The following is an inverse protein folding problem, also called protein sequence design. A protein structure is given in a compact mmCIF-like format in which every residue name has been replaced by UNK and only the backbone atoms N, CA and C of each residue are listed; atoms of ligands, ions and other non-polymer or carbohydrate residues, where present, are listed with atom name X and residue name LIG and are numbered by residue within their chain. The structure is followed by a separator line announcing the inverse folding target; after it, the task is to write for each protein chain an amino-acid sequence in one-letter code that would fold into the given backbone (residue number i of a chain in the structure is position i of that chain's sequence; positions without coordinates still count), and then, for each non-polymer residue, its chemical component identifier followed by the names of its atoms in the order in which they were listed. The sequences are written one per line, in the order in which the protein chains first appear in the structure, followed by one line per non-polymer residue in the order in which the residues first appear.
data_IF_874823924534
#
_entry.id   IF_874823924534
#
_cell.length_a   1.000
_cell.length_b   1.000
_cell.length_c   1.000
_cell.angle_alpha   90.00
_cell.angle_beta   90.00
_cell.angle_gamma   90.00
#
_symmetry.space_group_name_H-M   'P 1'
#
loop_
_entity.id
_entity.type
_entity.pdbx_description
1 polymer ?
#
# COMPACT_ATOMS: atom_id res chain seq x y z
N UNK A 1 18.77 -19.79 4.56
CA UNK A 1 18.50 -19.02 4.66
C UNK A 1 17.35 -18.43 4.49
N UNK A 2 16.20 -17.69 5.24
CA UNK A 2 15.72 -17.16 4.48
C UNK A 2 15.37 -16.27 3.79
N UNK A 3 14.63 -16.14 2.57
CA UNK A 3 15.19 -14.94 1.80
C UNK A 3 14.06 -13.29 2.47
N UNK A 4 14.65 -12.73 2.20
CA UNK A 4 13.66 -11.52 2.55
C UNK A 4 13.70 -10.34 1.18
N UNK A 5 12.17 -10.07 0.68
CA UNK A 5 12.14 -8.81 -0.59
C UNK A 5 11.27 -7.59 0.41
N UNK A 6 12.44 -6.64 -0.03
CA UNK A 6 11.91 -5.45 0.70
C UNK A 6 11.15 -4.72 -0.75
N UNK A 7 9.86 -4.18 -0.21
CA UNK A 7 8.62 -4.11 -1.13
C UNK A 7 8.32 -2.70 -1.57
N UNK A 8 9.18 -2.21 -0.10
CA UNK A 8 8.55 -0.55 -0.34
C UNK A 8 9.44 0.32 -1.24
N UNK A 9 8.62 1.35 -1.95
CA UNK A 9 9.34 2.37 -3.00
C UNK A 9 10.09 3.65 -1.90
N UNK A 10 11.39 3.91 -2.18
CA UNK A 10 11.95 4.92 -1.96
C UNK A 10 11.50 6.14 -2.26
N UNK A 11 11.52 7.02 -0.31
CA UNK A 11 10.69 8.41 -0.56
C UNK A 11 11.60 9.19 -0.74
N UNK A 12 11.67 10.12 -2.00
CA UNK A 12 12.91 11.34 -1.95
C UNK A 12 12.10 12.42 -2.80
N UNK A 13 12.63 13.73 -2.28
CA UNK A 13 12.16 14.69 -3.33
C UNK A 13 11.90 14.75 -4.69
N UNK A 14 10.85 15.36 -4.93
CA UNK A 14 10.20 14.80 -6.47
C UNK A 14 9.77 13.53 -6.63
N UNK A 15 9.69 12.92 -5.70
CA UNK A 15 9.05 11.31 -5.95
C UNK A 15 7.52 11.56 -6.33
N UNK A 16 7.40 10.20 -7.11
CA UNK A 16 5.77 9.81 -7.64
C UNK A 16 4.65 10.41 -6.29
N UNK A 17 4.04 11.14 -6.57
CA UNK A 17 2.76 10.89 -5.82
C UNK A 17 1.55 10.97 -6.18
N UNK A 18 0.17 10.98 -5.73
CA UNK A 18 -1.04 10.54 -6.21
C UNK A 18 -1.23 11.98 -6.81
N UNK A 19 -1.97 12.18 -7.70
CA UNK A 19 -2.61 13.60 -7.96
C UNK A 19 -3.17 14.44 -6.26
N UNK A 20 -2.75 15.46 -6.66
CA UNK A 20 -3.81 16.12 -5.52
C UNK A 20 -2.69 16.08 -4.06
N UNK A 21 -1.81 14.51 -3.72
CA UNK A 21 -1.19 14.69 -2.92
C UNK A 21 -0.36 15.89 -2.92
N UNK A 22 0.08 15.98 -1.25
CA UNK A 22 1.23 16.76 -1.07
C UNK A 22 2.42 16.10 -1.82
N UNK A 23 3.59 17.30 -2.39
CA UNK A 23 4.59 16.98 -2.71
C UNK A 23 5.73 16.28 -1.60
N UNK A 24 6.71 15.74 -2.00
CA UNK A 24 7.64 15.33 -1.09
C UNK A 24 8.71 16.10 -1.31
N UNK A 25 9.66 16.55 -0.33
CA UNK A 25 10.63 17.03 0.16
C UNK A 25 11.44 16.97 1.26
N UNK A 26 12.58 16.63 0.78
CA UNK A 26 14.05 15.73 2.13
C UNK A 26 14.70 16.86 1.55
N UNK A 27 15.11 17.85 3.21
CA UNK A 27 15.93 18.79 2.91
C UNK A 27 17.14 18.77 4.50
N UNK A 28 18.24 18.51 3.50
CA UNK A 28 19.31 18.58 4.49
C UNK A 28 19.91 20.16 5.39
N UNK A 29 19.03 19.99 6.68
CA UNK A 29 18.89 21.55 7.50
C UNK A 29 19.81 21.90 7.81
N UNK A 30 21.11 20.68 9.08
CA UNK A 30 22.42 20.45 9.14
C UNK A 30 23.15 19.32 8.50
N UNK A 31 24.57 20.09 8.45
CA UNK A 31 25.30 19.41 7.48
C UNK A 31 26.71 19.52 8.13
N UNK A 32 27.70 18.11 8.34
CA UNK A 32 28.49 18.05 8.70
C UNK A 32 29.59 18.81 8.07
N UNK A 33 29.55 18.78 6.29
CA UNK A 33 30.44 19.55 5.66
C UNK A 33 30.07 21.13 5.91
N UNK A 34 29.53 21.31 6.72
CA UNK A 34 29.24 22.93 6.91
C UNK A 34 29.65 23.03 7.72
N UNK A 35 30.07 21.94 9.16
CA UNK A 35 30.78 22.48 10.40
C UNK A 35 29.31 22.11 11.76
N UNK A 36 28.73 22.04 10.83
CA UNK A 36 27.40 20.98 11.92
C UNK A 36 28.30 19.43 12.80
N UNK A 37 27.63 19.08 14.01
CA UNK A 37 27.97 18.22 14.80
C UNK A 37 27.26 16.90 14.30
N UNK A 38 26.09 17.11 13.42
CA UNK A 38 25.62 15.56 13.21
C UNK A 38 25.10 16.76 11.71
N UNK A 39 24.51 15.46 10.63
CA UNK A 39 23.66 15.99 9.50
C UNK A 39 22.16 15.88 9.95
N UNK A 40 21.27 16.66 9.84
CA UNK A 40 19.93 16.50 10.89
C UNK A 40 18.73 17.02 8.98
N UNK A 41 17.80 16.06 8.62
CA UNK A 41 17.28 16.11 7.73
C UNK A 41 15.94 16.94 8.06
N UNK A 42 15.10 17.58 7.28
CA UNK A 42 13.22 17.79 7.15
C UNK A 42 13.00 17.43 6.16
N UNK A 43 12.12 16.23 6.65
CA UNK A 43 11.21 15.15 5.65
C UNK A 43 9.91 16.16 5.48
N UNK A 44 8.93 16.18 4.60
CA UNK A 44 7.80 16.58 4.48
C UNK A 44 7.16 15.85 3.29
N UNK A 45 6.10 15.29 3.55
CA UNK A 45 5.80 14.80 2.99
C UNK A 45 3.81 14.45 3.23
N UNK A 46 2.78 13.78 2.47
CA UNK A 46 1.47 13.22 3.01
C UNK A 46 1.33 11.78 3.41
N UNK A 47 0.06 11.70 4.69
CA UNK A 47 0.30 10.66 4.86
C UNK A 47 0.38 9.54 4.09
N UNK A 48 -0.23 9.68 2.51
CA UNK A 48 -0.24 8.66 1.79
C UNK A 48 0.95 8.74 0.65
N UNK A 49 1.90 8.06 0.81
CA UNK A 49 3.25 8.69 0.59
C UNK A 49 4.19 7.51 0.42
N UNK A 50 4.76 7.34 -1.16
CA UNK A 50 5.44 6.14 -1.40
C UNK A 50 4.23 4.33 -0.53
N UNK A 51 5.40 3.83 -0.39
CA UNK A 51 4.68 2.57 -0.10
C UNK A 51 3.98 2.86 1.46
N UNK A 52 2.39 2.98 1.73
CA UNK A 52 1.97 3.33 2.55
C UNK A 52 0.92 2.35 3.44
N UNK A 53 0.26 2.35 4.14
CA UNK A 53 -0.92 1.97 4.94
C UNK A 53 -2.37 3.04 5.20
N UNK A 54 -3.45 2.82 4.42
CA UNK A 54 -4.61 3.32 5.11
C UNK A 54 -5.32 2.54 6.34
N UNK A 55 -5.90 3.35 6.60
CA UNK A 55 -6.50 3.24 8.22
C UNK A 55 -8.13 3.56 7.64
N UNK A 56 -9.11 3.60 8.65
CA UNK A 56 -10.23 3.44 8.32
C UNK A 56 -10.82 4.70 8.23
N UNK A 57 -9.79 5.89 9.25
CA UNK A 57 -9.98 7.38 9.34
C UNK A 57 -9.79 7.84 7.82
N UNK A 58 -8.80 7.43 6.56
CA UNK A 58 -9.28 7.96 5.37
C UNK A 58 -10.68 8.09 5.17
N UNK A 59 -11.41 7.60 5.46
CA UNK A 59 -12.86 8.10 4.52
C UNK A 59 -13.94 8.17 5.19
N UNK A 60 -13.59 7.85 6.87
CA UNK A 60 -14.42 7.77 8.07
C UNK A 60 -14.13 8.69 9.38
N UNK A 61 -14.39 10.01 9.36
CA UNK A 61 -14.18 11.03 10.17
C UNK A 61 -13.83 10.08 11.80
N UNK A 62 -14.74 9.21 11.70
CA UNK A 62 -14.97 8.60 13.23
C UNK A 62 -14.20 7.23 13.23
N UNK A 63 -13.56 7.10 11.79
CA UNK A 63 -13.16 5.69 11.36
C UNK A 63 -11.53 5.58 12.75
N UNK A 64 -11.52 4.10 12.86
CA UNK A 64 -9.99 4.10 13.61
C UNK A 64 -8.64 4.61 13.02
N UNK A 65 -7.64 5.45 13.95
CA UNK A 65 -6.39 6.02 13.38
C UNK A 65 -5.71 5.40 12.87
N UNK A 66 -4.47 5.14 12.17
CA UNK A 66 -3.16 4.29 11.71
C UNK A 66 -2.12 3.35 12.96
N UNK A 67 -2.28 4.57 13.86
CA UNK A 67 -1.64 4.01 15.13
C UNK A 67 -2.38 3.03 16.08
N UNK A 68 -3.48 2.84 15.44
CA UNK A 68 -4.34 2.29 16.58
C UNK A 68 -5.20 0.67 15.97
N UNK A 69 -4.09 0.54 14.57
CA UNK A 69 -4.39 -0.35 13.76
C UNK A 69 -3.84 -1.44 14.91
N UNK A 70 -4.26 -3.25 15.00
CA UNK A 70 -3.72 -3.83 15.67
C UNK A 70 -2.21 -5.00 15.02
N UNK A 71 -1.33 -4.79 15.66
CA UNK A 71 -0.33 -5.27 14.43
C UNK A 71 -0.55 -6.40 14.12
N UNK A 72 -1.29 -7.71 15.03
CA UNK A 72 -1.66 -8.62 13.84
C UNK A 72 -2.14 -8.79 12.67
N UNK A 73 -2.53 -7.05 12.36
CA UNK A 73 -2.99 -7.36 10.82
C UNK A 73 -1.84 -6.79 10.34
N UNK A 74 -1.22 -5.86 10.71
CA UNK A 74 0.11 -5.90 9.86
C UNK A 74 1.52 -6.89 9.97
N UNK A 75 0.75 -8.33 10.38
CA UNK A 75 2.20 -8.88 10.44
C UNK A 75 1.53 -10.14 10.30
N UNK A 76 1.82 -10.80 9.55
CA UNK A 76 1.64 -12.74 9.90
C UNK A 76 1.77 -13.52 8.25
N UNK A 77 1.11 -14.41 8.17
CA UNK A 77 1.00 -14.88 6.72
C UNK A 77 0.38 -14.17 5.93
N UNK A 78 0.58 -14.27 4.44
CA UNK A 78 0.06 -13.71 3.20
C UNK A 78 0.15 -14.63 2.22
N UNK A 79 -0.89 -14.29 1.24
CA UNK A 79 -0.11 -14.81 0.14
C UNK A 79 -0.13 -13.96 -1.15
N UNK A 80 0.64 -13.58 -1.91
CA UNK A 80 1.12 -13.11 -2.97
C UNK A 80 0.45 -13.37 -4.23
N UNK A 81 -0.64 -12.79 -4.97
CA UNK A 81 -1.27 -13.32 -5.97
C UNK A 81 -0.74 -12.32 -7.42
N UNK A 82 -0.94 -12.88 -8.67
CA UNK A 82 -0.63 -12.58 -9.83
C UNK A 82 -1.63 -12.36 -10.56
N UNK A 83 -1.72 -11.31 -11.63
CA UNK A 83 -2.05 -11.24 -12.62
C UNK A 83 -1.68 -10.76 -14.15
N UNK A 84 -1.99 -11.01 -15.08
CA UNK A 84 -1.61 -10.99 -16.37
C UNK A 84 -1.57 -9.13 -16.61
N UNK A 85 -0.93 -8.71 -17.63
CA UNK A 85 -0.58 -7.50 -17.51
C UNK A 85 -1.79 -6.81 -18.62
N UNK A 86 -2.64 -8.03 -19.34
CA UNK A 86 -3.68 -7.58 -19.56
C UNK A 86 -5.38 -7.62 -18.73
N UNK A 87 -4.82 -7.59 -17.52
CA UNK A 87 -5.72 -7.15 -16.61
C UNK A 87 -5.82 -5.78 -16.48
N UNK A 88 -6.79 -5.37 -16.27
CA UNK A 88 -6.75 -3.48 -15.78
C UNK A 88 -7.77 -3.27 -15.08
N UNK A 89 -8.65 -4.37 -14.43
CA UNK A 89 -9.73 -4.50 -13.45
C UNK A 89 -9.86 -5.96 -12.79
N UNK A 90 -9.07 -5.57 -11.09
CA UNK A 90 -9.17 -7.40 -10.65
C UNK A 90 -10.30 -7.15 -10.40
N UNK A 91 -11.43 -8.22 -10.25
CA UNK A 91 -13.19 -8.13 -10.02
C UNK A 91 -12.76 -9.56 -9.47
N UNK A 92 -14.12 -9.43 -8.92
CA UNK A 92 -14.35 -11.09 -7.78
C UNK A 92 -14.40 -12.13 -8.62
N UNK A 93 -14.52 -12.41 -9.88
CA UNK A 93 -14.38 -13.44 -10.60
C UNK A 93 -12.91 -13.78 -10.50
N UNK A 94 -12.06 -12.88 -11.05
CA UNK A 94 -11.02 -13.14 -10.85
C UNK A 94 -9.89 -13.60 -9.85
N UNK A 95 -10.59 -12.97 -8.51
CA UNK A 95 -10.58 -13.50 -7.24
C UNK A 95 -10.37 -14.77 -6.54
N UNK A 96 -11.72 -15.20 -7.56
CA UNK A 96 -12.35 -16.71 -6.87
C UNK A 96 -11.70 -18.10 -7.45
N UNK A 97 -11.05 -17.43 -8.74
CA UNK A 97 -10.26 -18.06 -9.57
C UNK A 97 -8.86 -18.68 -8.19
N UNK A 98 -8.16 -17.86 -7.19
CA UNK A 98 -7.44 -17.68 -6.90
C UNK A 98 -6.93 -18.68 -5.21
N UNK A 99 -8.38 -19.30 -5.07
CA UNK A 99 -7.69 -20.42 -3.62
C UNK A 99 -7.96 -19.02 -2.33
N UNK A 100 -8.74 -18.29 -2.18
CA UNK A 100 -7.59 -17.31 -1.07
C UNK A 100 -9.20 -17.59 0.34
N UNK A 101 -10.04 -18.63 0.28
CA UNK A 101 -10.59 -19.53 1.78
C UNK A 101 -9.48 -18.96 2.90
N UNK A 102 -9.62 -18.17 3.52
CA UNK A 102 -8.50 -18.33 5.23
C UNK A 102 -8.02 -18.06 5.29
N UNK A 103 -7.45 -16.73 3.88
CA UNK A 103 -6.21 -16.36 3.79
C UNK A 103 -6.53 -14.83 4.58
N UNK A 104 -5.91 -14.10 5.78
CA UNK A 104 -6.03 -12.94 6.26
C UNK A 104 -5.27 -11.20 5.41
N UNK A 105 -4.54 -11.98 4.77
CA UNK A 105 -3.52 -11.13 3.53
C UNK A 105 -3.39 -11.61 2.65
N UNK A 106 -4.11 -10.45 1.87
CA UNK A 106 -3.63 -10.71 0.16
C UNK A 106 -3.48 -9.62 -0.17
N UNK A 107 -2.17 -9.89 -1.05
CA UNK A 107 -1.25 -9.07 -2.43
C UNK A 107 -1.55 -9.26 -3.33
N UNK A 108 -1.79 -8.15 -3.81
CA UNK A 108 -2.26 -8.02 -5.84
C UNK A 108 -1.24 -7.86 -6.23
N UNK A 109 -0.37 -8.49 -7.35
CA UNK A 109 0.42 -8.12 -8.41
C UNK A 109 -0.26 -7.65 -9.49
N UNK A 110 0.08 -6.67 -9.53
CA UNK A 110 -0.29 -6.31 -11.57
C UNK A 110 0.54 -5.54 -12.03
N UNK A 111 0.77 -5.54 -13.84
CA UNK A 111 1.94 -4.51 -14.52
C UNK A 111 2.10 -3.37 -13.36
N UNK A 112 1.51 -3.24 -12.85
CA UNK A 112 1.37 -1.94 -11.84
C UNK A 112 2.55 -1.56 -11.26
N UNK A 113 3.41 -2.75 -10.92
CA UNK A 113 4.85 -2.89 -9.92
C UNK A 113 6.09 -2.35 -11.16
N UNK A 114 5.64 -2.13 -12.43
CA UNK A 114 6.22 -1.50 -13.21
C UNK A 114 6.66 -0.30 -13.52
N UNK A 115 5.49 0.17 -13.59
CA UNK A 115 4.68 1.83 -13.54
C UNK A 115 5.79 2.69 -11.87
N UNK A 116 5.59 1.89 -11.47
CA UNK A 116 6.45 2.44 -9.75
C UNK A 116 7.78 3.29 -10.06
N UNK A 117 8.07 2.71 -10.67
CA UNK A 117 9.75 3.54 -11.41
C UNK A 117 9.50 4.85 -12.34
N UNK A 118 8.00 4.44 -12.74
CA UNK A 118 8.02 6.33 -13.94
C UNK A 118 8.13 7.22 -12.67
N UNK A 119 8.42 8.93 -13.53
CA UNK A 119 8.55 9.92 -12.83
C UNK A 119 7.05 10.39 -13.19
N UNK A 120 6.02 10.01 -13.79
CA UNK A 120 4.69 10.68 -13.73
C UNK A 120 4.16 9.90 -13.77
N UNK A 121 2.90 10.34 -12.68
CA UNK A 121 1.54 9.00 -12.70
C UNK A 121 0.75 8.50 -13.65
N UNK A 122 0.47 7.14 -14.12
CA UNK A 122 -0.16 6.75 -14.99
C UNK A 122 -1.54 6.46 -14.45
N UNK A 123 -2.12 7.25 -15.10
CA UNK A 123 -4.20 6.71 -14.74
C UNK A 123 -4.25 5.78 -15.41
N UNK A 124 -4.20 5.23 -16.06
CA UNK A 124 -4.70 3.71 -16.85
C UNK A 124 -3.71 2.48 -16.02
N UNK A 125 -3.57 2.45 -14.69
CA UNK A 125 -3.23 1.85 -13.89
C UNK A 125 -4.13 0.75 -13.58
N UNK A 126 -4.03 -0.37 -13.38
CA UNK A 126 -4.96 -1.59 -12.66
C UNK A 126 -5.56 -1.43 -11.33
N UNK A 127 -6.65 -1.46 -11.26
CA UNK A 127 -7.03 -1.53 -9.77
C UNK A 127 -7.85 -2.29 -9.10
N UNK A 128 -8.26 -2.10 -7.96
CA UNK A 128 -9.61 -3.39 -7.44
C UNK A 128 -10.75 -3.30 -7.62
N UNK A 129 -11.51 -3.74 -8.47
CA UNK A 129 -13.16 -3.43 -8.53
C UNK A 129 -13.59 -3.39 -7.58
N UNK A 130 -15.19 -2.95 -7.27
CA UNK A 130 -15.90 -2.60 -6.23
C UNK A 130 -16.71 -4.11 -5.49
N UNK A 131 -16.45 -4.92 -6.21
CA UNK A 131 -17.06 -6.47 -6.21
C UNK A 131 -15.84 -7.15 -5.81
N UNK A 132 -15.24 -7.07 -6.50
CA UNK A 132 -13.84 -7.88 -5.89
C UNK A 132 -12.97 -7.49 -4.31
N UNK A 133 -13.65 -5.83 -4.40
CA UNK A 133 -13.41 -5.60 -2.48
C UNK A 133 -14.22 -6.26 -1.59
N UNK A 134 -15.67 -6.43 -2.18
CA UNK A 134 -16.68 -6.96 -1.41
C UNK A 134 -16.35 -8.44 -1.43
N UNK A 135 -15.72 -8.76 -2.52
CA UNK A 135 -15.52 -10.93 -2.40
C UNK A 135 -14.37 -10.87 -1.18
N UNK A 136 -13.73 -10.18 -1.51
CA UNK A 136 -12.57 -10.12 0.73
C UNK A 136 -12.48 -9.90 1.02
N UNK A 137 -14.02 -8.59 1.49
CA UNK A 137 -14.59 -8.86 2.95
C UNK A 137 -15.30 -9.82 3.43
N UNK A 138 -16.13 -10.52 2.09
CA UNK A 138 -17.23 -11.74 2.10
C UNK A 138 -16.23 -12.72 3.11
N UNK A 139 -15.16 -13.16 2.21
CA UNK A 139 -13.82 -14.28 2.50
C UNK A 139 -12.87 -14.12 3.97
N UNK A 140 -13.72 -13.10 4.60
CA UNK A 140 -12.75 -12.24 5.97
C UNK A 140 -11.12 -11.82 5.79
N UNK A 141 -10.90 -11.25 4.49
CA UNK A 141 -9.97 -10.43 4.90
C UNK A 141 -9.44 -9.85 5.74
N UNK A 142 -8.37 -9.50 5.57
CA UNK A 142 -7.83 -8.42 7.30
C UNK A 142 -6.88 -7.01 6.40
N UNK A 143 -6.19 -7.42 6.02
CA UNK A 143 -5.34 -6.66 4.61
C UNK A 143 -4.99 -7.06 3.44
N UNK A 144 -5.27 -5.57 2.56
CA UNK A 144 -5.11 -5.72 1.65
C UNK A 144 -4.05 -5.07 0.92
N UNK A 145 -3.02 -5.62 -0.25
CA UNK A 145 -1.50 -4.68 -0.44
C UNK A 145 -1.90 -4.47 -2.21
N UNK A 146 -1.51 -3.58 -2.66
CA UNK A 146 -1.42 -3.35 -4.20
C UNK A 146 -0.29 -2.57 -4.79
N UNK A 147 0.11 -2.67 -5.52
CA UNK A 147 1.58 -2.31 -6.33
C UNK A 147 1.45 -1.43 -7.21
N UNK A 148 0.57 -0.25 -6.63
CA UNK A 148 0.22 1.24 -7.39
C UNK A 148 -0.21 2.19 -6.36
N UNK A 149 0.07 3.77 -6.27
CA UNK A 149 -0.38 4.32 -5.18
C UNK A 149 -1.88 4.94 -4.85
N UNK A 150 -2.59 3.81 -5.38
CA UNK A 150 -3.96 3.43 -5.40
C UNK A 150 -4.78 2.27 -5.69
N UNK A 151 -5.60 1.91 -4.78
CA UNK A 151 -6.60 0.46 -5.20
C UNK A 151 -7.61 0.74 -5.93
N UNK A 152 -8.21 1.72 -5.88
CA UNK A 152 -9.22 2.59 -6.43
C UNK A 152 -8.93 2.95 -7.99
N UNK A 153 -9.85 2.70 -8.66
CA UNK A 153 -9.99 2.93 -10.27
C UNK A 153 -9.98 4.77 -10.14
N UNK A 154 -8.75 5.39 -10.87
CA UNK A 154 -8.54 6.79 -10.83
C UNK A 154 -9.78 7.66 -11.12
N UNK A 155 -10.21 8.41 -10.85
CA UNK A 155 -11.69 9.61 -11.50
C UNK A 155 -12.26 8.80 -10.59
N UNK A 156 -12.52 7.60 -9.94
CA UNK A 156 -13.91 6.92 -10.26
C UNK A 156 -14.75 7.94 -9.81
N UNK A 157 -15.19 8.86 -8.78
CA UNK A 157 -15.78 9.76 -8.30
C UNK A 157 -16.00 9.13 -7.13
N UNK A 158 -16.51 7.63 -6.51
CA UNK A 158 -17.60 7.28 -6.00
C UNK A 158 -16.67 6.45 -4.77
N UNK A 159 -15.56 5.80 -4.34
CA UNK A 159 -14.50 5.62 -3.67
C UNK A 159 -15.26 4.06 -2.97
N UNK A 160 -16.00 3.35 -3.84
CA UNK A 160 -16.57 2.40 -3.74
C UNK A 160 -15.50 1.43 -2.87
N UNK A 161 -14.58 0.99 -3.67
CA UNK A 161 -13.44 0.04 -3.22
C UNK A 161 -12.95 0.41 -1.85
N UNK A 162 -12.16 1.65 -1.54
CA UNK A 162 -11.86 2.16 -0.17
C UNK A 162 -12.97 1.98 0.74
N UNK A 163 -14.12 2.45 0.46
CA UNK A 163 -14.98 2.50 1.45
C UNK A 163 -15.57 0.98 1.78
N UNK A 164 -15.56 0.22 0.72
CA UNK A 164 -15.76 -0.71 0.69
C UNK A 164 -14.85 -2.05 2.26
N UNK A 165 -14.07 -1.93 1.78
CA UNK A 165 -12.33 -2.28 3.12
C UNK A 165 -12.50 -1.76 3.85
N UNK A 166 -12.67 -0.38 3.94
CA UNK A 166 -11.94 0.30 5.29
C UNK A 166 -13.54 0.00 6.27
N UNK A 167 -14.71 0.31 6.20
CA UNK A 167 -15.77 0.75 6.61
C UNK A 167 -15.89 -1.36 7.35
N UNK A 168 -15.02 -1.86 6.87
CA UNK A 168 -14.54 -3.40 7.80
C UNK A 168 -13.80 -3.63 8.40
N UNK A 169 -12.74 -2.23 8.21
CA UNK A 169 -11.51 -2.07 9.30
C UNK A 169 -10.68 -3.18 8.04
N UNK A 170 -10.88 -3.20 6.97
CA UNK A 170 -9.39 -3.90 6.21
C UNK A 170 -8.64 -2.94 6.27
N UNK A 171 -7.57 -3.09 6.35
CA UNK A 171 -6.18 -2.67 6.08
C UNK A 171 -5.61 -2.23 4.47
N UNK A 172 -5.71 -1.31 3.82
CA UNK A 172 -4.51 -0.97 2.87
C UNK A 172 -3.54 -0.93 2.05
N UNK A 173 -3.01 -1.59 1.85
CA UNK A 173 -1.31 -0.87 1.81
C UNK A 173 -1.03 -0.54 0.45
N UNK A 174 -0.95 0.03 -0.21
CA UNK A 174 -0.52 1.07 -1.34
C UNK A 174 0.48 1.56 -1.85
N UNK A 175 1.14 1.18 -2.92
CA UNK A 175 2.32 1.38 -3.38
C UNK A 175 3.58 0.14 -3.23
N UNK A 176 3.24 -0.54 -3.27
CA UNK A 176 4.09 -2.57 -3.09
C UNK A 176 4.95 -2.48 -4.33
N UNK A 177 6.06 -3.04 -4.17
CA UNK A 177 7.03 -3.01 -5.27
C UNK A 177 6.94 -4.82 -5.22
N UNK A 178 6.64 -5.09 -6.24
CA UNK A 178 6.31 -6.75 -5.98
C UNK A 178 7.17 -7.30 -7.25
N UNK A 179 7.54 -6.40 -8.20
CA UNK A 179 8.73 -6.85 -9.13
C UNK A 179 9.80 -7.97 -8.81
N UNK A 180 10.37 -8.08 -7.58
CA UNK A 180 11.45 -9.17 -7.38
C UNK A 180 10.44 -11.51 -6.67
N UNK A 181 9.59 -10.24 -6.01
CA UNK A 181 8.83 -12.18 -5.30
C UNK A 181 8.02 -12.45 -6.28
N UNK A 182 8.60 -14.10 -6.66
CA UNK A 182 7.20 -15.04 -7.24
C UNK A 182 5.89 -14.89 -6.43
N UNK A 183 4.50 -15.07 -7.26
CA UNK A 183 3.56 -15.55 -6.38
C UNK A 183 4.00 -16.92 -5.41
N UNK A 184 3.20 -16.59 -4.03
CA UNK A 184 3.36 -17.55 -3.56
C UNK A 184 2.77 -17.48 -1.97
N UNK A 185 3.27 -18.14 -1.09
CA UNK A 185 3.21 -17.44 0.24
C UNK A 185 4.09 -17.14 1.42
N UNK A 186 3.65 -16.27 1.99
CA UNK A 186 5.03 -15.50 2.86
C UNK A 186 4.41 -15.33 4.19
N UNK A 187 5.86 -14.46 4.94
CA UNK A 187 5.58 -14.02 6.06
C UNK A 187 5.91 -12.60 5.21
N UNK A 188 4.26 -11.94 5.79
CA UNK A 188 4.70 -10.48 5.43
C UNK A 188 4.51 -9.64 6.48
N UNK A 189 5.07 -8.46 6.83
CA UNK A 189 5.35 -7.45 7.53
C UNK A 189 5.41 -6.13 6.87
N UNK A 190 4.57 -5.43 7.37
CA UNK A 190 4.49 -3.72 6.58
C UNK A 190 3.90 -2.91 8.13
N UNK A 191 4.77 -2.11 8.52
CA UNK A 191 4.76 -1.26 9.98
C UNK A 191 4.78 0.07 9.06
N UNK A 192 3.64 0.69 9.53
CA UNK A 192 3.45 1.85 9.08
C UNK A 192 4.06 2.93 10.41
N UNK A 193 4.43 4.46 10.18
CA UNK A 193 4.77 5.19 11.26
C UNK A 193 3.76 5.43 12.55
N UNK A 194 4.17 5.40 13.63
CA UNK A 194 3.23 5.64 14.75
C UNK A 194 2.24 7.17 14.43
N UNK A 195 2.13 7.46 13.60
CA UNK A 195 1.49 8.86 13.79
C UNK A 195 0.36 8.98 14.18
N UNK A 196 -0.18 9.53 15.65
CA UNK A 196 -0.67 10.09 16.34
C UNK A 196 -2.41 10.52 15.86
N UNK A 197 -3.76 10.00 15.66
CA UNK A 197 -4.56 10.83 14.83
C UNK A 197 -5.17 10.39 13.62
N UNK A 198 -3.20 9.86 13.03
CA UNK A 198 -3.55 10.32 11.28
C UNK A 198 -4.70 9.37 10.04
N UNK A 199 -5.08 9.56 9.58
CA UNK A 199 -5.56 9.08 8.01
C UNK A 199 -4.80 7.41 7.75
N UNK A 200 -3.42 7.93 7.28
CA UNK A 200 -3.11 6.89 7.17
C UNK A 200 -1.20 6.82 7.50
N UNK A 201 -0.08 5.84 7.00
CA UNK A 201 1.49 7.02 7.20
C UNK A 201 2.07 6.00 6.18
N UNK A 202 3.13 5.97 6.06
CA UNK A 202 4.19 5.57 5.28
C UNK A 202 4.58 4.52 6.13
N UNK A 203 4.83 3.40 5.47
CA UNK A 203 4.89 2.11 5.98
C UNK A 203 6.61 1.50 5.14
N UNK A 204 7.69 0.57 5.57
CA UNK A 204 8.45 -0.65 5.04
C UNK A 204 7.63 -1.86 5.32
N UNK A 205 7.55 -2.39 4.07
CA UNK A 205 7.32 -3.51 3.87
C UNK A 205 7.98 -4.54 3.37
N UNK A 206 7.94 -5.63 3.74
CA UNK A 206 8.74 -7.23 3.08
C UNK A 206 7.99 -8.08 3.42
N UNK A 207 8.26 -9.09 2.00
CA UNK A 207 7.97 -10.58 2.46
C UNK A 207 9.26 -11.17 2.89
N UNK A 208 8.82 -12.60 3.81
CA UNK A 208 9.75 -13.35 3.96
C UNK A 208 9.39 -14.76 3.69
N UNK A 209 10.33 -15.58 2.71
CA UNK A 209 10.52 -16.74 1.86
C UNK A 209 10.80 -17.38 3.02
#
# INVERSE_FOLDING_TARGET
MSRIYDLSVPIKTGGLVYPGNPEISVELQQAVAKGASANVSLIRFGSHTGTHADASRHFFDDGQPVDQIPLERLIGPAILIAFPDDVRSVTAENLKSRKLEGQKRVLIRTRNSALLSQQQFVPDYTFLAPDGAQYLVDIGVELVGVDYLSIEQFHSGHHKTHKTLLARSVVIVEGLNFSAPPPGQYQFICLPLRLEGCDGAPARAVLIA
#
